data_IF_346285850816
#
_entry.id   IF_346285850816
#
_cell.length_a   1.000
_cell.length_b   1.000
_cell.length_c   1.000
_cell.angle_alpha   90.00
_cell.angle_beta   90.00
_cell.angle_gamma   90.00
#
_symmetry.space_group_name_H-M   'P 1'
#
loop_
_entity.id
_entity.type
_entity.pdbx_description
1 polymer ?
#
# COMPACT_ATOMS: atom_id res chain seq x y z
N UNK A 1 -12.07 3.87 6.58
CA UNK A 1 -11.04 3.46 5.66
C UNK A 1 -10.85 4.21 4.32
N UNK A 2 -12.60 4.05 3.79
CA UNK A 2 -12.01 5.26 2.39
C UNK A 2 -13.01 6.10 2.17
N UNK A 3 -13.14 7.04 3.46
CA UNK A 3 -13.82 8.28 3.46
C UNK A 3 -12.76 9.02 3.55
N UNK A 4 -12.93 10.45 2.93
CA UNK A 4 -11.86 11.44 2.43
C UNK A 4 -11.56 11.98 3.68
N UNK A 5 -12.37 12.13 4.89
CA UNK A 5 -12.05 12.68 6.34
C UNK A 5 -11.47 11.95 7.49
N UNK A 6 -11.27 10.89 6.99
CA UNK A 6 -10.81 9.67 8.04
C UNK A 6 -9.50 10.29 8.62
N UNK A 7 -9.32 10.20 9.75
CA UNK A 7 -8.50 10.26 10.80
C UNK A 7 -7.29 9.41 10.31
N UNK A 8 -6.68 9.59 10.16
CA UNK A 8 -5.12 8.54 9.95
C UNK A 8 -3.71 9.26 10.58
N UNK A 9 -3.02 7.89 10.57
CA UNK A 9 -1.38 8.47 10.97
C UNK A 9 -0.91 7.85 12.58
N UNK A 10 -0.08 8.38 12.67
CA UNK A 10 0.89 7.65 13.83
C UNK A 10 0.14 8.79 15.52
N UNK A 11 0.55 7.97 16.18
CA UNK A 11 0.85 8.66 17.56
C UNK A 11 1.95 8.80 17.95
N UNK A 12 2.19 10.77 17.82
CA UNK A 12 3.47 11.30 18.32
C UNK A 12 3.62 11.67 19.91
N UNK A 13 4.99 11.58 19.60
CA UNK A 13 6.01 11.34 21.07
C UNK A 13 6.87 12.04 20.93
N UNK A 14 6.94 13.13 21.92
CA UNK A 14 8.65 13.99 22.06
C UNK A 14 9.21 13.78 23.42
N UNK A 15 10.10 13.02 23.69
CA UNK A 15 10.53 12.94 25.03
C UNK A 15 9.60 12.06 25.85
N UNK A 16 9.03 11.30 25.23
CA UNK A 16 7.84 10.49 26.23
C UNK A 16 6.83 11.02 26.28
N UNK A 17 6.32 12.43 25.98
CA UNK A 17 5.70 13.40 26.09
C UNK A 17 4.26 13.00 24.81
N UNK A 18 3.16 12.96 25.24
CA UNK A 18 2.57 12.78 24.04
C UNK A 18 2.44 14.14 23.68
N UNK A 19 2.18 14.46 22.16
CA UNK A 19 1.88 15.71 21.42
C UNK A 19 0.30 15.07 20.65
N UNK A 20 0.11 14.53 20.11
CA UNK A 20 -0.90 13.79 18.88
C UNK A 20 -0.84 12.47 18.77
N UNK A 21 -2.35 12.40 18.41
CA UNK A 21 -2.78 10.87 17.99
C UNK A 21 -2.68 10.48 16.75
N UNK A 22 -2.86 11.47 15.42
CA UNK A 22 -3.35 11.32 14.37
C UNK A 22 -2.12 12.40 13.86
N UNK A 23 -0.62 11.54 13.10
CA UNK A 23 0.20 12.33 12.83
C UNK A 23 0.16 11.55 11.53
N UNK A 24 -0.65 12.24 10.16
CA UNK A 24 -0.33 11.86 8.98
C UNK A 24 0.78 12.10 8.55
N UNK A 25 1.58 12.98 8.27
CA UNK A 25 2.54 13.67 7.86
C UNK A 25 3.83 12.37 7.87
N UNK A 26 4.07 11.69 8.85
CA UNK A 26 4.89 10.46 8.53
C UNK A 26 4.68 9.57 8.13
N UNK A 27 3.34 9.20 7.36
CA UNK A 27 3.29 7.60 6.56
C UNK A 27 2.79 8.86 5.04
N UNK A 28 2.79 7.93 3.61
CA UNK A 28 2.26 8.16 2.53
C UNK A 28 1.19 7.82 2.70
N UNK A 29 0.29 7.70 1.80
CA UNK A 29 -1.27 7.81 1.90
C UNK A 29 -1.07 6.10 1.22
N UNK A 30 -0.88 5.77 0.95
CA UNK A 30 -0.78 4.49 0.33
C UNK A 30 -0.28 3.55 1.56
N UNK A 31 0.32 4.10 2.67
CA UNK A 31 0.28 3.49 3.73
C UNK A 31 -0.53 3.59 4.75
N UNK A 32 -1.99 4.79 4.56
CA UNK A 32 -2.63 5.20 5.03
C UNK A 32 -3.73 4.11 6.68
N UNK A 33 -3.06 3.10 6.50
CA UNK A 33 -3.62 1.92 7.20
C UNK A 33 -2.58 1.67 8.32
N UNK A 34 -1.40 1.85 8.29
CA UNK A 34 -0.51 1.70 9.37
C UNK A 34 -0.73 3.04 10.32
N UNK A 35 -0.83 1.93 11.54
CA UNK A 35 -0.84 2.31 12.94
C UNK A 35 0.30 2.14 14.01
N UNK A 36 -0.10 2.97 14.75
CA UNK A 36 1.18 2.92 15.49
C UNK A 36 1.59 3.97 16.21
N UNK A 37 2.98 3.94 17.67
CA UNK A 37 3.33 5.15 18.36
C UNK A 37 4.69 5.53 17.35
N UNK A 38 5.16 6.90 17.63
CA UNK A 38 6.60 7.19 17.25
C UNK A 38 6.97 8.26 18.38
N UNK A 39 8.04 7.96 18.98
CA UNK A 39 8.68 8.29 20.05
C UNK A 39 10.34 9.19 19.54
N UNK A 40 10.12 10.56 19.10
CA UNK A 40 10.91 11.20 18.84
C UNK A 40 12.18 12.19 19.81
N UNK A 41 13.25 12.24 19.65
CA UNK A 41 14.12 13.10 20.90
C UNK A 41 14.38 14.73 19.62
N UNK A 42 14.40 14.78 18.03
CA UNK A 42 14.67 15.73 17.51
C UNK A 42 13.68 16.89 17.22
N UNK A 43 12.69 16.74 17.62
CA UNK A 43 11.50 17.35 17.06
C UNK A 43 10.96 18.55 18.38
N UNK A 44 10.86 19.37 18.23
CA UNK A 44 11.01 20.41 19.35
C UNK A 44 9.49 20.05 20.11
N UNK A 45 9.34 20.52 21.58
CA UNK A 45 8.23 20.38 22.16
C UNK A 45 6.24 20.96 21.78
N UNK A 46 7.08 22.37 20.89
CA UNK A 46 6.37 23.54 20.53
C UNK A 46 5.65 22.85 19.31
N UNK A 47 5.87 21.64 18.49
CA UNK A 47 5.36 21.43 17.04
C UNK A 47 4.12 20.90 17.03
N UNK A 48 4.00 21.79 16.32
CA UNK A 48 2.38 22.14 15.28
C UNK A 48 2.45 21.20 14.13
N UNK A 49 0.91 20.98 14.05
CA UNK A 49 0.46 20.64 12.59
C UNK A 49 1.66 21.02 11.12
N UNK A 50 1.66 22.64 11.14
CA UNK A 50 2.11 23.03 10.14
C UNK A 50 4.20 23.05 9.97
N UNK A 51 4.36 23.07 11.48
CA UNK A 51 5.86 22.65 11.30
C UNK A 51 6.19 21.43 10.67
N UNK A 52 5.53 20.38 11.23
CA UNK A 52 5.65 19.10 10.98
C UNK A 52 5.51 18.81 9.29
N UNK A 53 4.46 19.78 8.80
CA UNK A 53 4.64 20.09 7.29
C UNK A 53 5.90 19.95 6.11
N UNK A 54 6.48 21.28 7.04
CA UNK A 54 7.33 22.22 6.30
C UNK A 54 8.67 21.37 6.66
N UNK A 55 9.06 20.42 8.01
CA UNK A 55 10.52 20.16 8.59
C UNK A 55 11.10 19.54 7.82
N UNK A 56 12.09 19.21 7.13
CA UNK A 56 13.23 17.99 6.56
C UNK A 56 13.29 17.00 7.17
N UNK A 57 13.22 17.62 8.62
CA UNK A 57 13.10 16.31 9.36
C UNK A 57 12.59 14.99 9.33
N UNK A 58 10.61 15.62 9.09
CA UNK A 58 9.41 15.15 9.33
C UNK A 58 9.75 13.95 7.49
N UNK A 59 10.36 15.02 6.69
CA UNK A 59 10.05 14.27 5.54
C UNK A 59 11.27 12.97 5.57
N UNK A 60 12.45 13.35 6.06
CA UNK A 60 13.31 12.05 6.21
C UNK A 60 12.61 10.88 7.45
N UNK A 61 12.10 11.17 8.01
CA UNK A 61 11.79 10.29 9.16
C UNK A 61 10.04 9.86 8.76
N UNK A 62 9.68 10.04 7.47
CA UNK A 62 8.91 9.55 6.63
C UNK A 62 9.36 8.56 6.08
N UNK A 63 10.32 8.83 5.14
CA UNK A 63 11.02 7.36 4.48
C UNK A 63 11.80 6.75 4.88
N UNK A 64 12.34 6.74 5.84
CA UNK A 64 12.34 5.51 6.85
C UNK A 64 11.50 4.92 7.19
N UNK A 65 10.50 5.51 7.64
CA UNK A 65 9.33 4.79 8.55
C UNK A 65 8.10 3.46 7.20
N UNK A 66 8.37 4.34 6.01
CA UNK A 66 8.30 4.16 4.85
C UNK A 66 9.29 2.54 4.49
N UNK A 67 10.77 2.93 4.47
CA UNK A 67 11.06 1.65 3.98
C UNK A 67 10.77 0.56 5.04
N UNK A 68 10.70 0.87 6.49
CA UNK A 68 10.69 -0.26 7.50
C UNK A 68 8.79 -0.65 7.49
N UNK A 69 8.44 0.24 7.10
CA UNK A 69 6.75 -0.78 6.88
C UNK A 69 7.01 -1.92 5.58
N UNK A 70 7.56 -1.40 4.78
CA UNK A 70 7.95 -2.29 2.94
C UNK A 70 8.44 -3.65 3.20
N UNK A 71 9.64 -2.91 4.28
CA UNK A 71 10.57 -4.69 4.91
C UNK A 71 9.42 -5.28 5.96
N UNK A 72 9.26 -4.99 6.72
CA UNK A 72 7.91 -5.36 7.41
C UNK A 72 7.11 -6.34 6.29
N UNK A 73 6.12 -6.12 5.79
CA UNK A 73 4.81 -6.54 4.83
C UNK A 73 6.20 -7.80 3.88
N UNK A 74 7.12 -7.48 3.08
CA UNK A 74 8.25 -8.80 2.36
C UNK A 74 8.58 -9.53 3.54
N UNK A 75 9.17 -9.14 4.48
CA UNK A 75 9.11 -10.27 5.82
C UNK A 75 7.97 -11.08 5.86
N UNK A 76 6.32 -10.73 5.58
CA UNK A 76 5.39 -11.28 6.47
C UNK A 76 4.92 -11.86 5.00
N UNK A 77 5.61 -11.41 3.64
CA UNK A 77 5.22 -12.42 2.12
C UNK A 77 5.76 -13.39 2.51
N UNK A 78 7.15 -13.70 3.39
CA UNK A 78 8.10 -15.05 3.34
C UNK A 78 7.42 -15.38 4.50
N UNK A 79 7.62 -14.80 5.48
CA UNK A 79 7.26 -15.98 6.44
C UNK A 79 5.50 -16.58 6.65
N UNK A 80 4.71 -15.99 6.50
CA UNK A 80 3.25 -16.49 5.99
C UNK A 80 2.21 -15.85 4.96
N UNK A 81 2.47 -17.15 4.33
CA UNK A 81 1.86 -16.73 3.35
C UNK A 81 0.09 -16.82 3.00
N UNK A 82 -0.54 -16.99 3.95
CA UNK A 82 -1.88 -16.72 4.21
C UNK A 82 -1.85 -16.03 4.89
N UNK A 83 -1.34 -15.17 6.34
CA UNK A 83 -1.65 -13.77 6.84
C UNK A 83 -1.34 -12.90 5.87
N UNK A 84 -0.75 -13.13 5.15
CA UNK A 84 0.10 -11.75 4.03
C UNK A 84 -1.16 -12.15 3.20
N UNK A 85 -2.16 -12.96 2.65
CA UNK A 85 -3.30 -13.20 2.06
C UNK A 85 -3.90 -12.48 2.67
N UNK A 86 -4.76 -12.15 3.85
CA UNK A 86 -5.82 -11.53 4.55
C UNK A 86 -5.09 -10.56 4.62
N UNK A 87 -3.91 -10.11 4.48
CA UNK A 87 -3.48 -8.76 4.64
C UNK A 87 -3.62 -8.24 2.83
N UNK A 88 -3.67 -8.76 1.82
CA UNK A 88 -3.54 -8.19 0.66
C UNK A 88 -5.13 -8.07 0.70
N UNK A 89 -5.88 -8.94 0.73
CA UNK A 89 -7.60 -8.81 0.77
C UNK A 89 -8.15 -7.47 1.14
N UNK A 90 -7.70 -7.01 2.20
CA UNK A 90 -8.37 -5.99 2.90
C UNK A 90 -7.48 -4.83 2.58
N UNK A 91 -6.20 -4.70 2.74
CA UNK A 91 -5.44 -3.10 2.28
C UNK A 91 -5.02 -3.28 0.80
N UNK A 92 -4.65 -4.47 -0.28
CA UNK A 92 -4.44 -4.47 -1.54
C UNK A 92 -4.91 -3.41 -2.27
N UNK A 93 -5.83 -2.92 -2.15
CA UNK A 93 -6.37 -1.82 -3.16
C UNK A 93 -5.98 -0.47 -2.85
N UNK A 94 -5.56 -0.21 -1.88
CA UNK A 94 -4.32 0.91 -1.20
C UNK A 94 -3.33 1.10 -1.43
N UNK A 95 -2.32 -0.14 -1.18
CA UNK A 95 -1.82 -0.65 -1.68
C UNK A 95 -0.80 -1.00 -2.92
N UNK A 96 -1.71 -0.61 -4.19
CA UNK A 96 -1.80 -0.15 -5.08
C UNK A 96 -1.84 1.50 -5.85
N UNK A 97 -2.20 2.19 -4.58
CA UNK A 97 -2.23 3.87 -5.39
C UNK A 97 0.01 3.81 -4.70
N UNK A 98 0.33 2.84 -4.15
CA UNK A 98 1.71 3.26 -3.89
C UNK A 98 2.73 3.56 -5.74
N UNK A 99 2.71 2.49 -6.53
CA UNK A 99 3.46 2.84 -7.27
C UNK A 99 3.69 4.54 -8.18
N UNK A 100 2.27 4.79 -8.10
CA UNK A 100 2.00 6.35 -8.44
C UNK A 100 2.75 7.48 -7.96
N UNK A 101 2.35 7.15 -6.31
CA UNK A 101 2.99 8.14 -5.36
C UNK A 101 4.21 8.53 -5.14
N UNK A 102 4.77 6.56 -4.78
CA UNK A 102 6.66 6.65 -4.43
C UNK A 102 7.95 5.97 -5.14
N UNK A 103 7.74 6.86 -6.24
CA UNK A 103 8.64 6.34 -7.02
C UNK A 103 10.31 5.74 -6.68
N UNK A 104 10.51 6.24 -5.98
CA UNK A 104 11.52 5.79 -5.22
C UNK A 104 11.84 4.13 -4.50
N UNK A 105 10.42 4.38 -4.07
CA UNK A 105 10.41 2.44 -3.75
C UNK A 105 9.15 1.81 -4.82
N UNK A 106 8.77 1.89 -5.68
CA UNK A 106 8.71 1.14 -6.93
C UNK A 106 8.65 0.40 -6.77
N UNK A 107 9.71 -0.72 -7.37
CA UNK A 107 10.91 -1.83 -7.10
C UNK A 107 10.17 -2.86 -6.01
N UNK A 108 10.10 -2.18 -4.47
CA UNK A 108 9.87 -2.70 -3.39
C UNK A 108 8.31 -3.12 -3.16
N UNK A 109 7.52 -2.05 -3.82
CA UNK A 109 6.48 -1.87 -3.50
C UNK A 109 5.40 -3.57 -4.49
N UNK A 110 6.33 -2.97 -5.81
CA UNK A 110 5.95 -4.26 -7.14
C UNK A 110 6.30 -5.68 -6.67
N UNK A 111 7.31 -5.94 -5.94
CA UNK A 111 6.98 -6.69 -5.39
C UNK A 111 6.28 -7.53 -4.30
N UNK A 112 5.37 -6.47 -3.66
CA UNK A 112 4.75 -6.97 -2.89
C UNK A 112 3.13 -6.89 -3.53
N UNK A 113 3.12 -6.67 -4.60
CA UNK A 113 1.75 -6.95 -5.47
C UNK A 113 1.29 -7.91 -5.87
N UNK A 114 0.28 -8.98 -5.29
CA UNK A 114 -0.49 -9.86 -5.74
C UNK A 114 -1.01 -9.71 -6.92
N UNK A 115 -1.05 -9.84 -8.12
CA UNK A 115 -1.26 -9.35 -9.21
C UNK A 115 -1.96 -11.03 -9.63
N UNK A 116 -3.49 -10.58 -9.75
CA UNK A 116 -4.10 -11.57 -10.01
C UNK A 116 -4.28 -11.79 -11.95
N UNK A 117 -2.43 -12.67 -12.32
CA UNK A 117 -2.41 -13.08 -13.21
C UNK A 117 -3.91 -13.67 -13.91
N UNK A 118 -4.33 -13.35 -14.74
CA UNK A 118 -6.02 -14.11 -15.51
C UNK A 118 -5.52 -15.44 -15.53
N UNK A 119 -4.30 -16.15 -15.53
CA UNK A 119 -3.56 -17.28 -15.89
C UNK A 119 -4.57 -18.23 -15.08
N UNK A 120 -5.28 -18.72 -14.49
CA UNK A 120 -5.97 -20.18 -13.83
C UNK A 120 -7.65 -19.08 -13.39
N UNK A 121 -8.03 -18.61 -14.53
CA UNK A 121 -9.37 -18.26 -14.41
C UNK A 121 -10.47 -19.07 -15.17
N UNK A 122 -9.74 -19.69 -16.15
CA UNK A 122 -9.85 -20.43 -17.24
C UNK A 122 -9.50 -22.16 -16.65
N UNK A 123 -8.62 -22.34 -15.62
CA UNK A 123 -8.26 -23.53 -15.14
C UNK A 123 -8.55 -23.50 -13.89
N UNK A 124 -10.07 -24.15 -14.12
CA UNK A 124 -10.46 -24.97 -12.41
C UNK A 124 -9.53 -26.12 -12.49
N UNK A 125 -8.38 -25.98 -11.39
CA UNK A 125 -8.11 -27.34 -10.91
C UNK A 125 -6.77 -26.67 -9.58
N UNK A 126 -6.85 -27.42 -8.18
CA UNK A 126 -6.17 -26.81 -7.17
C UNK A 126 -4.60 -26.61 -7.29
N UNK A 127 -4.32 -25.23 -6.90
CA UNK A 127 -3.34 -24.99 -6.30
C UNK A 127 -1.42 -25.71 -6.37
N UNK A 128 -0.70 -25.63 -7.06
CA UNK A 128 0.63 -25.87 -7.08
C UNK A 128 1.42 -24.42 -7.08
N UNK A 129 1.64 -23.92 -5.84
CA UNK A 129 2.62 -22.62 -5.92
C UNK A 129 3.88 -22.75 -5.72
N UNK A 130 4.24 -22.22 -6.96
CA UNK A 130 5.54 -22.28 -7.42
C UNK A 130 5.74 -20.98 -7.15
N UNK A 131 6.40 -20.12 -6.80
CA UNK A 131 6.90 -18.52 -6.17
C UNK A 131 8.54 -18.59 -6.90
N UNK A 132 8.55 -18.53 -8.00
CA UNK A 132 9.45 -17.99 -8.77
C UNK A 132 9.25 -17.24 -9.92
N UNK A 133 9.43 -15.91 -9.78
CA UNK A 133 9.07 -15.10 -11.30
C UNK A 133 10.40 -15.33 -11.46
N UNK A 134 10.72 -15.89 -12.95
CA UNK A 134 11.26 -15.99 -13.82
C UNK A 134 12.21 -14.48 -14.57
N UNK A 135 13.06 -14.37 -13.61
CA UNK A 135 14.09 -13.20 -14.08
C UNK A 135 14.54 -13.39 -15.29
N UNK A 136 13.80 -14.01 -16.79
CA UNK A 136 14.07 -14.18 -17.71
C UNK A 136 13.74 -13.44 -18.74
N UNK A 137 14.23 -12.25 -18.86
CA UNK A 137 14.65 -11.29 -19.90
C UNK A 137 14.23 -11.54 -21.00
N UNK A 138 13.76 -11.57 -21.90
CA UNK A 138 13.85 -11.54 -23.68
C UNK A 138 14.02 -10.72 -23.97
N UNK A 139 15.24 -10.60 -24.57
CA UNK A 139 16.25 -9.68 -25.71
C UNK A 139 15.34 -8.66 -26.39
N UNK A 140 14.98 -7.19 -26.01
CA UNK A 140 14.26 -6.54 -27.18
C UNK A 140 12.89 -6.09 -26.73
N UNK A 141 12.44 -6.87 -25.40
CA UNK A 141 10.78 -6.41 -25.17
C UNK A 141 11.22 -5.34 -24.16
N UNK A 142 10.71 -3.78 -24.49
CA UNK A 142 10.81 -2.90 -23.54
C UNK A 142 9.57 -2.69 -22.91
N UNK A 143 8.33 -3.04 -23.10
CA UNK A 143 7.45 -2.80 -22.55
C UNK A 143 6.35 -4.06 -21.66
N UNK A 144 6.00 -3.37 -20.43
CA UNK A 144 5.14 -4.14 -20.05
C UNK A 144 3.87 -4.64 -20.24
N UNK A 145 3.35 -5.34 -20.70
CA UNK A 145 1.79 -5.09 -21.30
C UNK A 145 0.86 -5.10 -20.01
N UNK A 146 0.03 -4.11 -19.44
CA UNK A 146 -1.18 -3.89 -18.71
C UNK A 146 -1.84 -3.75 -19.75
N UNK A 147 -2.79 -4.59 -19.36
CA UNK A 147 -4.51 -4.55 -20.34
C UNK A 147 -5.17 -4.11 -18.91
N UNK A 148 -5.68 -2.96 -18.97
CA UNK A 148 -7.21 -2.31 -18.17
C UNK A 148 -8.21 -2.70 -18.95
N UNK A 149 -8.72 -3.92 -18.16
CA UNK A 149 -10.39 -4.82 -18.53
C UNK A 149 -10.74 -3.41 -17.47
N UNK A 150 -11.72 -2.39 -17.81
CA UNK A 150 -12.91 -1.84 -17.06
C UNK A 150 -13.80 -2.78 -17.44
N UNK A 151 -14.42 -3.61 -16.13
CA UNK A 151 -15.65 -4.14 -15.67
C UNK A 151 -16.49 -3.30 -15.78
N UNK A 152 -17.10 -3.34 -16.80
CA UNK A 152 -18.30 -2.29 -16.93
C UNK A 152 -19.39 -2.31 -16.02
N UNK A 153 -20.40 -1.41 -15.35
CA UNK A 153 -21.55 -1.27 -15.18
C UNK A 153 -22.26 -2.45 -15.64
N UNK A 154 -23.05 -2.63 -14.34
CA UNK A 154 -24.08 -3.90 -14.51
C UNK A 154 -25.51 -3.04 -15.31
N UNK A 155 -25.87 -2.97 -16.11
CA UNK A 155 -26.92 -2.50 -17.01
C UNK A 155 -28.37 -3.01 -16.66
N UNK A 156 -28.90 -2.12 -15.67
CA UNK A 156 -29.99 -3.08 -15.65
C UNK A 156 -31.01 -2.80 -16.37
N UNK A 157 -31.95 -4.24 -16.68
CA UNK A 157 -32.65 -4.84 -18.04
C UNK A 157 -34.14 -3.81 -17.52
N UNK A 158 -34.47 -3.15 -18.60
CA UNK A 158 -35.39 -2.61 -18.79
C UNK A 158 -36.52 -3.53 -18.96
N UNK A 159 -38.29 -3.14 -17.97
CA UNK A 159 -39.45 -4.19 -18.18
C UNK A 159 -40.04 -3.81 -19.61
N UNK A 160 -39.67 -4.52 -20.55
CA UNK A 160 -40.46 -5.01 -22.12
C UNK A 160 -41.53 -6.06 -21.36
N UNK A 161 -42.88 -5.90 -21.62
CA UNK A 161 -43.84 -6.55 -21.96
C UNK A 161 -45.11 -6.36 -22.21
N UNK A 162 -45.19 -6.58 -23.72
CA UNK A 162 -46.47 -6.55 -24.49
C UNK A 162 -47.28 -7.30 -24.34
N UNK A 163 -48.56 -7.47 -23.86
CA UNK A 163 -49.95 -7.96 -24.60
C UNK A 163 -51.24 -7.20 -23.72
#
# INVERSE_FOLDING_TARGET
MWNRDHKHGLKLYVQRVFIMDDAEQFMPNYLRFVRGLIDSSDLPLNVSREILQDSTVTRNLRNALTKRVLQMLEKLAKDDAEKYQTFWQQFGLVLKEGPAEDFANQEAIAKLLRLLLLIPILLRRPCLWKTTFPHERRAGENLLHHCRQLCGSEEQPAPGTAA
#
